data_IF_779189399244
#
_entry.id   IF_779189399244
#
_cell.length_a   1.000
_cell.length_b   1.000
_cell.length_c   1.000
_cell.angle_alpha   90.00
_cell.angle_beta   90.00
_cell.angle_gamma   90.00
#
_symmetry.space_group_name_H-M   'P 1'
#
loop_
_entity.id
_entity.type
_entity.pdbx_description
1 polymer ?
#
# COMPACT_ATOMS: atom_id res chain seq x y z
N UNK A 1 -33.24 25.60 52.19
CA UNK A 1 -31.91 24.73 52.16
C UNK A 1 -30.82 26.26 51.51
N UNK A 2 -30.18 26.56 52.46
CA UNK A 2 -29.26 27.83 51.96
C UNK A 2 -28.94 27.57 50.34
N UNK A 3 -28.93 29.00 49.57
CA UNK A 3 -27.77 29.01 48.42
C UNK A 3 -26.57 28.54 48.78
N UNK A 4 -25.61 28.47 50.07
CA UNK A 4 -24.36 27.92 50.02
C UNK A 4 -24.46 26.22 50.17
N UNK A 5 -25.19 25.60 50.55
CA UNK A 5 -25.31 24.19 50.72
C UNK A 5 -25.73 23.48 49.71
N UNK A 6 -26.09 24.40 48.79
CA UNK A 6 -26.63 23.19 46.92
C UNK A 6 -24.78 23.79 46.44
N UNK A 7 -24.18 24.69 46.96
CA UNK A 7 -23.12 24.63 46.13
C UNK A 7 -21.93 23.15 46.78
N UNK A 8 -22.25 23.55 47.36
CA UNK A 8 -21.27 22.68 48.67
C UNK A 8 -21.22 21.09 47.45
N UNK A 9 -22.48 21.00 48.31
CA UNK A 9 -23.12 19.48 47.67
C UNK A 9 -22.47 19.02 45.84
N UNK A 10 -22.92 20.18 45.22
CA UNK A 10 -23.02 20.12 43.87
C UNK A 10 -20.99 20.09 43.80
N UNK A 11 -20.27 20.56 44.16
CA UNK A 11 -18.53 20.44 44.26
C UNK A 11 -18.28 18.68 44.84
N UNK A 12 -19.01 18.44 45.83
CA UNK A 12 -18.63 17.01 46.39
C UNK A 12 -19.25 16.17 45.09
N UNK A 13 -20.16 16.69 44.66
CA UNK A 13 -20.94 15.23 43.69
C UNK A 13 -20.21 15.28 42.35
N UNK A 14 -19.39 16.18 42.13
CA UNK A 14 -18.31 16.23 40.46
C UNK A 14 -17.08 16.15 41.16
N UNK A 15 -16.55 16.25 42.81
CA UNK A 15 -15.00 15.52 43.01
C UNK A 15 -15.42 13.73 43.19
N UNK A 16 -16.77 13.50 43.43
CA UNK A 16 -16.87 12.07 43.50
C UNK A 16 -16.72 11.39 42.37
N UNK A 17 -17.33 12.15 41.35
CA UNK A 17 -17.21 11.99 39.81
C UNK A 17 -16.35 11.63 38.89
N UNK A 18 -15.10 12.45 39.59
CA UNK A 18 -14.41 12.58 39.25
C UNK A 18 -13.30 11.65 39.65
N UNK A 19 -13.17 11.33 41.37
CA UNK A 19 -13.02 10.08 42.21
C UNK A 19 -12.84 8.68 41.14
N UNK A 20 -14.44 8.68 40.70
CA UNK A 20 -14.82 6.86 40.59
C UNK A 20 -14.16 7.37 38.53
N UNK A 21 -14.22 8.47 38.15
CA UNK A 21 -13.39 8.49 37.07
C UNK A 21 -12.42 8.15 36.71
N UNK A 22 -11.10 8.60 37.77
CA UNK A 22 -10.20 8.44 38.06
C UNK A 22 -9.35 7.10 38.63
N UNK A 23 -10.61 6.63 39.48
CA UNK A 23 -10.28 5.13 40.27
C UNK A 23 -10.58 3.86 39.22
N UNK A 24 -11.11 4.40 38.00
CA UNK A 24 -11.52 3.57 37.11
C UNK A 24 -10.96 3.24 35.50
N UNK A 25 -9.78 3.98 35.87
CA UNK A 25 -8.67 4.09 34.89
C UNK A 25 -7.45 3.46 35.67
N UNK A 26 -7.25 2.57 35.40
CA UNK A 26 -5.74 1.39 35.79
C UNK A 26 -4.65 2.56 35.85
N UNK A 27 -4.27 2.54 36.80
CA UNK A 27 -2.65 3.36 37.34
C UNK A 27 -1.93 3.17 36.73
N UNK A 28 -1.08 4.07 35.74
CA UNK A 28 0.11 3.27 34.57
C UNK A 28 1.22 2.49 35.40
N UNK A 29 1.33 1.98 36.75
CA UNK A 29 2.27 1.58 37.18
C UNK A 29 1.86 -0.16 36.81
N UNK A 30 0.14 -0.75 36.61
CA UNK A 30 0.21 -2.12 35.92
C UNK A 30 1.04 -2.07 35.15
N UNK A 31 2.24 -2.23 34.88
CA UNK A 31 2.82 -2.64 33.54
C UNK A 31 1.84 -4.20 33.57
N UNK A 32 2.16 -4.31 32.54
CA UNK A 32 1.75 -5.90 31.22
C UNK A 32 2.61 -6.96 32.55
N UNK A 33 2.10 -7.67 33.10
CA UNK A 33 2.72 -8.84 33.42
C UNK A 33 1.68 -9.60 32.63
N UNK A 34 2.32 -10.27 31.64
CA UNK A 34 1.88 -11.80 30.63
C UNK A 34 1.47 -12.68 31.84
N UNK A 35 0.64 -13.34 31.92
CA UNK A 35 -0.06 -13.92 33.00
C UNK A 35 1.08 -15.12 33.25
N UNK A 36 1.38 -15.47 34.52
CA UNK A 36 2.64 -16.92 34.84
C UNK A 36 1.70 -18.03 34.56
N UNK A 37 2.58 -18.43 33.46
CA UNK A 37 1.90 -19.66 32.71
C UNK A 37 1.92 -19.63 31.30
N UNK A 38 2.01 -18.46 30.71
CA UNK A 38 2.10 -18.34 29.20
C UNK A 38 3.83 -18.34 28.83
N UNK A 39 4.17 -19.15 29.31
CA UNK A 39 5.77 -19.98 28.50
C UNK A 39 5.47 -21.00 26.98
N UNK A 40 4.44 -21.02 26.72
CA UNK A 40 4.32 -21.60 25.48
C UNK A 40 3.88 -20.42 24.25
N UNK A 41 4.94 -20.39 22.87
CA UNK A 41 4.85 -19.44 21.98
C UNK A 41 4.16 -19.76 21.55
N UNK A 42 3.33 -18.95 21.08
CA UNK A 42 2.28 -19.02 19.83
C UNK A 42 2.56 -18.37 18.55
N UNK A 43 2.74 -19.18 17.74
CA UNK A 43 3.00 -19.42 16.17
C UNK A 43 1.39 -19.21 15.45
N UNK A 44 1.50 -17.57 15.15
CA UNK A 44 0.40 -17.90 14.20
C UNK A 44 0.40 -18.26 12.73
N UNK A 45 0.16 -18.85 12.06
CA UNK A 45 -0.19 -19.36 10.22
C UNK A 45 -1.15 -18.84 9.84
N UNK A 46 -0.92 -18.27 8.80
CA UNK A 46 -2.07 -18.07 7.10
C UNK A 46 -1.34 -18.58 6.29
N UNK A 47 -2.02 -18.89 5.24
CA UNK A 47 -1.95 -19.39 4.16
C UNK A 47 -2.35 -18.26 3.14
N UNK A 48 -1.50 -17.78 2.29
CA UNK A 48 -2.24 -16.24 2.01
C UNK A 48 -1.52 -16.55 0.15
N UNK A 49 -3.01 -16.23 -0.41
CA UNK A 49 -2.68 -16.18 -2.05
C UNK A 49 -2.68 -14.66 -2.82
N UNK A 50 -0.98 -14.04 -2.69
CA UNK A 50 -0.81 -13.06 -3.78
C UNK A 50 -1.17 -12.71 -5.35
N UNK A 51 -2.20 -12.15 -5.76
CA UNK A 51 -2.67 -12.12 -6.94
C UNK A 51 -2.24 -11.15 -7.96
N UNK A 52 -0.80 -11.47 -8.73
CA UNK A 52 -0.55 -10.31 -9.88
C UNK A 52 -1.72 -10.61 -10.87
N UNK A 53 -2.19 -9.54 -11.63
CA UNK A 53 -3.14 -8.72 -12.35
C UNK A 53 -2.44 -8.03 -13.55
N UNK A 54 -2.38 -8.96 -14.50
CA UNK A 54 -1.46 -8.42 -15.72
C UNK A 54 -2.58 -7.31 -16.81
N UNK A 55 -2.54 -6.26 -16.79
CA UNK A 55 -3.51 -5.37 -17.52
C UNK A 55 -3.12 -5.08 -18.70
N UNK A 56 -3.53 -5.41 -19.97
CA UNK A 56 -2.42 -4.99 -21.18
C UNK A 56 -1.46 -5.21 -21.82
N UNK A 57 -1.32 -6.46 -21.04
CA UNK A 57 -0.01 -7.12 -21.47
C UNK A 57 -0.47 -8.18 -22.37
N UNK A 58 0.81 -8.51 -23.15
CA UNK A 58 1.09 -9.91 -24.10
C UNK A 58 1.68 -10.90 -23.49
N UNK A 59 0.76 -11.85 -23.33
CA UNK A 59 0.96 -13.15 -22.55
C UNK A 59 2.23 -13.82 -22.89
N UNK A 60 2.98 -13.40 -23.55
CA UNK A 60 4.38 -14.12 -23.96
C UNK A 60 5.48 -12.60 -23.75
N UNK A 61 5.20 -11.86 -22.79
CA UNK A 61 6.18 -10.81 -22.21
C UNK A 61 5.90 -11.13 -20.94
N UNK A 62 5.52 -11.42 -20.23
CA UNK A 62 5.52 -11.91 -18.56
C UNK A 62 5.69 -13.44 -18.42
N UNK A 63 6.73 -13.54 -17.84
CA UNK A 63 8.14 -14.43 -17.86
C UNK A 63 7.59 -14.78 -16.21
N UNK A 64 6.79 -15.76 -15.90
CA UNK A 64 6.02 -16.56 -14.16
C UNK A 64 7.77 -17.14 -13.40
N UNK A 65 8.35 -17.65 -14.43
CA UNK A 65 9.07 -18.95 -14.09
C UNK A 65 10.13 -17.89 -13.14
N UNK A 66 10.74 -15.97 -13.71
CA UNK A 66 11.50 -14.98 -13.39
C UNK A 66 11.04 -14.75 -12.06
N UNK A 67 9.67 -14.39 -12.29
CA UNK A 67 8.94 -14.14 -10.94
C UNK A 67 9.00 -14.81 -9.98
N UNK A 68 8.68 -16.29 -10.07
CA UNK A 68 8.77 -17.47 -8.96
C UNK A 68 10.43 -17.35 -8.47
N UNK A 69 11.09 -17.66 -8.80
CA UNK A 69 12.40 -17.24 -8.81
C UNK A 69 12.93 -16.57 -7.37
N UNK A 70 12.23 -15.71 -7.67
CA UNK A 70 12.53 -13.58 -6.79
C UNK A 70 11.75 -13.48 -5.86
N UNK A 71 10.41 -13.98 -5.93
CA UNK A 71 9.76 -14.12 -4.84
C UNK A 71 9.92 -15.08 -4.09
N UNK A 72 9.29 -14.69 -2.33
CA UNK A 72 9.87 -15.63 -1.12
C UNK A 72 8.59 -16.38 -1.10
N UNK A 73 9.01 -17.84 -0.93
CA UNK A 73 7.91 -18.65 -0.78
C UNK A 73 7.53 -18.67 0.60
N UNK A 74 8.37 -18.59 1.81
CA UNK A 74 7.88 -18.30 2.82
C UNK A 74 8.40 -16.79 3.56
N UNK A 75 7.42 -15.77 4.13
CA UNK A 75 7.88 -14.95 4.56
C UNK A 75 7.73 -14.50 6.06
N UNK A 76 8.76 -14.53 6.60
CA UNK A 76 8.74 -13.73 8.27
C UNK A 76 8.52 -11.89 8.26
N UNK A 77 7.91 -11.85 8.92
CA UNK A 77 7.40 -10.06 8.64
C UNK A 77 8.68 -9.60 9.01
N UNK A 78 8.78 -8.41 8.45
CA UNK A 78 10.20 -7.28 8.61
C UNK A 78 10.03 -6.53 10.00
N UNK A 79 10.84 -7.44 11.49
CA UNK A 79 10.51 -6.38 12.28
C UNK A 79 11.02 -5.34 12.70
N UNK A 80 10.02 -3.94 12.62
CA UNK A 80 10.05 -2.68 12.82
C UNK A 80 10.26 -2.36 14.32
N UNK A 81 9.56 -3.05 15.28
CA UNK A 81 9.30 -2.70 16.53
C UNK A 81 9.87 -4.01 18.05
N UNK A 82 10.10 -5.15 17.60
CA UNK A 82 10.25 -5.52 19.27
C UNK A 82 10.85 -5.43 19.50
N UNK A 83 12.20 -4.00 19.69
CA UNK A 83 13.42 -3.60 20.38
C UNK A 83 12.31 -2.89 21.17
N UNK A 84 11.53 -2.21 20.57
CA UNK A 84 10.58 -1.60 21.94
C UNK A 84 9.17 -1.76 22.49
N UNK A 85 8.81 -3.03 22.31
CA UNK A 85 7.59 -3.72 22.60
C UNK A 85 7.91 -4.60 23.17
N UNK A 86 6.71 -4.65 24.67
CA UNK A 86 6.64 -5.60 25.56
C UNK A 86 7.12 -7.12 25.40
N UNK A 87 7.34 -8.44 25.76
CA UNK A 87 7.25 -9.60 26.32
C UNK A 87 5.86 -10.42 25.51
N UNK A 88 4.92 -9.72 24.16
CA UNK A 88 3.72 -10.58 23.90
C UNK A 88 4.09 -12.00 23.40
N UNK A 89 3.63 -12.87 23.69
CA UNK A 89 3.89 -14.55 24.15
C UNK A 89 3.74 -15.03 21.42
N UNK A 90 3.58 -13.75 21.02
CA UNK A 90 3.81 -14.31 19.76
C UNK A 90 4.71 -13.81 19.12
N UNK A 91 5.65 -14.85 18.34
CA UNK A 91 6.73 -15.00 17.86
C UNK A 91 6.76 -14.05 16.51
N UNK A 92 5.75 -14.36 15.24
CA UNK A 92 5.28 -14.04 14.33
C UNK A 92 4.27 -14.53 13.54
N UNK A 93 3.57 -13.57 12.57
CA UNK A 93 2.87 -14.45 12.08
C UNK A 93 3.24 -14.81 10.88
N UNK A 94 3.43 -15.88 10.90
CA UNK A 94 4.29 -17.07 9.89
C UNK A 94 2.84 -16.84 8.48
N UNK A 95 3.80 -16.43 7.22
CA UNK A 95 3.02 -16.30 5.92
C UNK A 95 3.26 -17.91 4.87
N UNK A 96 2.50 -18.88 4.84
CA UNK A 96 2.44 -19.35 3.51
C UNK A 96 2.40 -19.17 2.29
N UNK A 97 2.91 -18.20 1.42
CA UNK A 97 2.75 -17.70 0.71
C UNK A 97 2.27 -18.58 -1.00
N UNK A 98 1.35 -18.23 -1.35
CA UNK A 98 0.92 -18.39 -2.87
C UNK A 98 1.00 -17.48 -3.91
N UNK A 99 1.24 -17.50 -5.34
CA UNK A 99 1.16 -16.87 -6.30
C UNK A 99 0.28 -17.24 -7.23
N UNK A 100 -0.90 -15.95 -7.35
CA UNK A 100 -1.68 -16.16 -8.59
C UNK A 100 -1.49 -15.25 -9.85
N UNK A 101 -1.32 -15.84 -11.20
CA UNK A 101 -0.52 -14.86 -12.49
C UNK A 101 -2.16 -14.72 -12.90
N UNK A 102 -2.89 -13.69 -13.04
CA UNK A 102 -3.89 -13.21 -13.92
C UNK A 102 -3.56 -12.48 -15.10
N UNK A 103 -3.73 -12.73 -16.09
CA UNK A 103 -4.15 -11.74 -17.12
C UNK A 103 -5.59 -11.39 -17.45
N UNK A 104 -5.71 -10.06 -17.32
CA UNK A 104 -6.66 -9.21 -17.07
C UNK A 104 -7.49 -9.52 -18.87
N UNK A 105 -8.66 -9.70 -19.22
CA UNK A 105 -9.28 -9.27 -20.22
C UNK A 105 -9.23 -8.43 -20.75
N UNK A 106 -9.28 -7.85 -22.38
CA UNK A 106 -8.65 -6.75 -22.95
C UNK A 106 -9.72 -6.03 -23.13
N UNK A 107 -10.79 -6.51 -22.82
CA UNK A 107 -12.07 -5.57 -22.52
C UNK A 107 -12.15 -4.86 -21.05
N UNK A 108 -11.45 -5.22 -20.18
CA UNK A 108 -10.99 -4.67 -18.85
C UNK A 108 -9.92 -3.52 -19.37
N UNK A 109 -9.13 -3.66 -19.79
CA UNK A 109 -7.79 -3.21 -19.92
C UNK A 109 -8.46 -1.73 -20.77
N UNK A 110 -9.06 -2.40 -22.27
CA UNK A 110 -9.69 -0.89 -22.81
C UNK A 110 -10.76 -0.12 -21.90
N UNK A 111 -11.08 -0.89 -21.28
CA UNK A 111 -12.29 0.29 -19.95
C UNK A 111 -11.63 0.92 -18.82
N UNK A 112 -10.28 0.51 -18.69
CA UNK A 112 -9.71 1.13 -17.53
C UNK A 112 -9.19 2.65 -18.47
N UNK A 113 -8.33 2.47 -19.78
CA UNK A 113 -7.70 3.30 -20.42
C UNK A 113 -8.55 4.22 -20.91
N UNK A 114 -9.67 4.00 -21.35
CA UNK A 114 -10.52 4.82 -22.14
C UNK A 114 -11.15 5.61 -20.93
N UNK A 115 -11.80 4.89 -19.74
CA UNK A 115 -12.04 6.13 -18.40
C UNK A 115 -11.05 6.90 -18.15
N UNK A 116 -9.19 6.25 -17.93
CA UNK A 116 -8.15 7.26 -17.48
C UNK A 116 -8.27 8.50 -18.68
N UNK A 117 -8.15 8.26 -19.65
CA UNK A 117 -7.97 9.17 -20.99
C UNK A 117 -9.49 10.22 -20.68
N UNK A 118 -10.61 9.82 -20.51
CA UNK A 118 -11.60 10.71 -20.21
C UNK A 118 -11.47 11.66 -19.38
N UNK A 119 -10.34 11.73 -18.25
CA UNK A 119 -10.46 12.27 -17.13
C UNK A 119 -8.79 12.80 -16.80
N UNK A 120 -8.51 13.08 -18.51
CA UNK A 120 -6.85 13.99 -18.40
C UNK A 120 -7.12 15.40 -17.89
N UNK A 121 -5.94 15.52 -17.43
CA UNK A 121 -5.66 17.22 -17.42
C UNK A 121 -4.08 17.27 -18.56
N UNK A 122 -4.46 18.23 -19.54
CA UNK A 122 -3.14 18.48 -20.05
C UNK A 122 -2.70 19.49 -19.13
N UNK A 123 -1.29 19.33 -19.24
CA UNK A 123 -0.30 20.41 -18.55
C UNK A 123 0.82 20.24 -19.00
N UNK A 124 1.70 21.55 -18.52
CA UNK A 124 3.08 21.73 -18.82
C UNK A 124 4.43 20.25 -18.57
N UNK A 125 4.68 19.44 -19.42
CA UNK A 125 6.04 18.57 -18.76
C UNK A 125 7.13 18.92 -17.37
N UNK A 126 7.28 18.56 -16.62
CA UNK A 126 8.31 18.81 -15.38
C UNK A 126 9.35 18.80 -15.67
N UNK A 127 10.68 19.66 -15.60
CA UNK A 127 11.76 20.08 -15.37
C UNK A 127 12.48 18.46 -15.71
N UNK A 128 12.58 17.80 -14.77
CA UNK A 128 12.94 16.14 -15.00
C UNK A 128 12.51 15.60 -15.90
N UNK A 129 11.03 15.82 -16.38
CA UNK A 129 10.57 15.01 -17.48
C UNK A 129 11.48 15.39 -19.10
N UNK A 130 11.83 16.57 -18.88
CA UNK A 130 12.11 17.06 -20.06
C UNK A 130 14.02 16.81 -20.21
N UNK A 131 14.40 17.05 -19.25
CA UNK A 131 16.05 16.33 -19.05
C UNK A 131 16.11 15.25 -19.69
N UNK A 132 15.16 13.89 -18.72
CA UNK A 132 15.07 12.66 -19.40
C UNK A 132 14.96 12.30 -20.58
N UNK A 133 13.80 13.32 -21.11
CA UNK A 133 13.50 12.83 -22.26
C UNK A 133 14.77 13.38 -23.55
N UNK A 134 15.25 14.41 -23.36
CA UNK A 134 16.74 14.65 -24.10
C UNK A 134 17.48 13.68 -23.86
N UNK A 135 17.99 13.24 -22.48
CA UNK A 135 19.10 12.31 -22.17
C UNK A 135 18.87 10.84 -22.28
N UNK A 136 17.64 10.05 -22.54
CA UNK A 136 17.29 8.95 -22.80
C UNK A 136 17.21 8.79 -24.31
N UNK A 137 17.06 10.01 -24.59
CA UNK A 137 17.10 9.89 -26.79
C UNK A 137 15.98 9.45 -27.23
N UNK A 138 14.39 9.03 -25.98
CA UNK A 138 13.18 9.19 -26.45
C UNK A 138 12.43 10.04 -27.78
N UNK A 139 13.09 11.37 -27.06
CA UNK A 139 12.77 12.91 -27.94
C UNK A 139 11.00 12.23 -28.43
N UNK A 140 10.44 12.56 -27.58
CA UNK A 140 8.09 12.34 -27.46
C UNK A 140 8.49 13.79 -26.92
N UNK A 141 8.90 14.90 -26.79
CA UNK A 141 8.40 16.16 -26.53
C UNK A 141 8.94 16.95 -27.15
N UNK A 142 8.08 17.70 -27.91
CA UNK A 142 8.08 19.16 -28.49
C UNK A 142 8.62 20.34 -27.54
N UNK A 143 9.02 20.98 -27.95
CA UNK A 143 9.28 22.67 -27.01
C UNK A 143 7.48 23.22 -27.17
N UNK A 144 7.48 22.91 -25.38
CA UNK A 144 6.29 23.67 -24.86
C UNK A 144 4.75 22.87 -25.44
N UNK A 145 5.37 21.52 -25.51
CA UNK A 145 3.90 20.68 -26.19
C UNK A 145 3.17 19.95 -24.35
N UNK A 146 2.04 19.86 -24.23
CA UNK A 146 1.49 19.70 -22.66
C UNK A 146 1.51 17.96 -22.99
N UNK A 147 1.73 17.36 -21.47
CA UNK A 147 1.53 16.09 -21.03
C UNK A 147 0.26 15.65 -20.66
N UNK A 148 0.06 14.59 -20.29
CA UNK A 148 -1.07 14.11 -19.56
C UNK A 148 -0.94 14.14 -18.17
N UNK A 149 -1.36 14.29 -17.31
CA UNK A 149 -1.97 14.35 -16.05
C UNK A 149 -3.53 13.90 -15.79
N UNK A 150 -3.25 12.25 -15.21
CA UNK A 150 -4.16 11.54 -14.82
C UNK A 150 -4.34 11.03 -13.48
N UNK A 151 -6.13 11.61 -12.99
CA UNK A 151 -6.09 11.63 -10.99
C UNK A 151 -5.93 10.20 -11.03
N UNK A 152 -5.15 9.80 -9.91
CA UNK A 152 -4.89 8.50 -9.36
C UNK A 152 -6.29 7.60 -8.52
N UNK A 153 -6.94 8.74 -7.76
CA UNK A 153 -7.96 8.04 -6.69
C UNK A 153 -9.10 7.96 -7.55
N UNK A 154 -8.96 8.31 -8.65
CA UNK A 154 -10.22 8.28 -9.53
C UNK A 154 -10.59 6.70 -10.37
N UNK A 155 -8.83 6.68 -10.76
CA UNK A 155 -8.64 5.53 -10.95
C UNK A 155 -8.70 4.02 -10.45
N UNK A 156 -8.28 4.48 -9.31
CA UNK A 156 -8.43 3.29 -8.52
C UNK A 156 -9.77 2.96 -7.57
N UNK A 157 -10.61 4.16 -7.55
CA UNK A 157 -12.06 3.86 -7.82
C UNK A 157 -12.93 2.99 -8.93
N UNK A 158 -12.28 3.74 -9.87
CA UNK A 158 -12.84 3.14 -11.26
C UNK A 158 -12.71 1.39 -11.19
N UNK A 159 -11.20 1.01 -10.86
CA UNK A 159 -10.72 -0.63 -11.13
C UNK A 159 -11.50 -1.21 -9.41
N UNK A 160 -12.31 -0.24 -8.30
CA UNK A 160 -12.82 -0.86 -7.59
C UNK A 160 -14.03 -1.21 -7.60
N UNK A 161 -14.51 -0.69 -8.47
CA UNK A 161 -16.38 -0.80 -8.93
C UNK A 161 -15.98 -1.48 -9.99
N UNK A 162 -15.74 -1.98 -10.61
CA UNK A 162 -15.72 -2.34 -11.98
C UNK A 162 -14.61 -4.12 -11.99
N UNK A 163 -13.97 -3.85 -11.54
CA UNK A 163 -13.19 -5.05 -11.44
C UNK A 163 -14.00 -6.67 -11.53
N UNK A 164 -14.67 -6.37 -10.35
CA UNK A 164 -16.11 -7.92 -10.16
C UNK A 164 -16.42 -8.36 -11.32
N UNK A 165 -17.19 -7.24 -12.56
CA UNK A 165 -17.38 -7.36 -13.77
C UNK A 165 -16.83 -8.61 -14.59
N UNK A 166 -15.40 -8.55 -14.43
CA UNK A 166 -14.26 -9.13 -15.13
C UNK A 166 -13.94 -10.05 -14.06
N UNK A 167 -14.42 -10.54 -13.16
CA UNK A 167 -13.66 -12.01 -12.39
C UNK A 167 -12.51 -11.44 -11.89
N UNK A 168 -12.43 -10.08 -11.28
CA UNK A 168 -10.71 -9.57 -11.12
C UNK A 168 -11.16 -9.62 -9.10
N UNK A 169 -11.92 -10.16 -8.43
CA UNK A 169 -12.07 -10.13 -7.41
C UNK A 169 -11.93 -11.53 -6.81
N UNK A 170 -10.85 -11.28 -5.88
CA UNK A 170 -10.52 -12.91 -5.53
C UNK A 170 -11.02 -13.25 -3.81
N UNK A 171 -10.49 -13.98 -3.54
CA UNK A 171 -11.03 -14.55 -1.89
C UNK A 171 -10.06 -13.56 -0.78
N UNK A 172 -10.41 -13.19 -0.01
CA UNK A 172 -10.00 -12.77 1.43
C UNK A 172 -9.42 -13.61 1.93
N UNK A 173 -7.64 -12.89 2.25
CA UNK A 173 -7.23 -11.37 2.16
C UNK A 173 -6.92 -11.28 0.55
N UNK A 174 -7.52 -10.00 -0.02
CA UNK A 174 -7.10 -9.98 -1.14
C UNK A 174 -6.24 -9.15 -1.64
N UNK A 175 -5.43 -9.60 -1.58
CA UNK A 175 -3.82 -8.87 -1.91
C UNK A 175 -3.05 -9.17 -2.88
N UNK A 176 -3.85 -8.30 -3.71
CA UNK A 176 -3.97 -7.83 -5.52
C UNK A 176 -2.68 -6.83 -5.66
N UNK A 177 -1.88 -7.40 -6.59
CA UNK A 177 -1.43 -5.80 -7.13
C UNK A 177 -1.19 -6.48 -8.87
N UNK A 178 -1.91 -5.24 -9.48
CA UNK A 178 -2.09 -4.83 -11.05
C UNK A 178 -0.74 -4.28 -11.14
N UNK A 179 -0.51 -4.97 -12.33
CA UNK A 179 0.12 -4.36 -13.47
C UNK A 179 -0.03 -3.96 -14.42
N UNK A 180 -0.46 -2.50 -14.87
CA UNK A 180 -1.14 -1.78 -16.27
C UNK A 180 0.41 -1.94 -17.10
N UNK A 181 0.26 -2.07 -18.35
CA UNK A 181 0.77 -1.90 -19.56
C UNK A 181 0.08 -0.91 -20.27
N UNK A 182 -0.07 0.22 -19.84
CA UNK A 182 -0.66 1.45 -20.93
C UNK A 182 0.10 1.42 -21.91
N UNK A 183 0.98 1.54 -22.33
CA UNK A 183 2.16 1.59 -23.58
C UNK A 183 1.50 0.24 -24.94
N UNK A 184 2.29 -0.66 -24.39
CA UNK A 184 2.79 -1.51 -25.49
C UNK A 184 1.31 -1.94 -27.02
N UNK A 185 -0.04 -1.32 -26.31
CA UNK A 185 -0.75 -1.67 -27.47
C UNK A 185 -1.41 -0.16 -27.58
N UNK A 186 -0.79 0.98 -27.11
CA UNK A 186 -1.43 2.03 -27.50
C UNK A 186 -2.15 2.37 -26.77
N UNK A 187 -2.55 2.42 -25.24
CA UNK A 187 -4.04 2.84 -25.18
C UNK A 187 -3.99 4.46 -24.31
N UNK A 188 -2.43 4.54 -23.84
CA UNK A 188 -2.13 5.94 -23.73
C UNK A 188 -1.47 6.36 -24.50
N UNK A 189 -1.33 7.55 -24.97
CA UNK A 189 -0.31 8.05 -25.85
C UNK A 189 0.78 7.86 -26.13
N UNK A 190 1.54 7.10 -27.00
CA UNK A 190 2.79 7.10 -27.22
C UNK A 190 3.93 7.88 -27.62
N UNK A 191 3.11 8.97 -28.57
CA UNK A 191 4.31 9.84 -28.75
C UNK A 191 4.30 11.14 -27.68
N UNK A 192 3.70 11.21 -26.31
CA UNK A 192 3.93 12.16 -25.43
C UNK A 192 3.96 11.14 -24.13
N UNK A 193 4.09 11.75 -22.94
CA UNK A 193 4.27 10.99 -22.00
C UNK A 193 2.77 11.48 -21.12
N UNK A 194 2.54 10.46 -20.10
CA UNK A 194 1.55 10.69 -18.88
C UNK A 194 2.21 10.39 -17.80
N UNK A 195 1.40 10.89 -16.60
CA UNK A 195 1.61 10.93 -15.29
C UNK A 195 0.42 10.33 -14.55
N UNK A 196 0.90 9.65 -13.77
CA UNK A 196 -0.07 9.63 -12.62
C UNK A 196 -0.17 10.43 -11.79
N UNK A 197 -1.59 11.23 -11.20
CA UNK A 197 -1.06 12.61 -10.57
C UNK A 197 -2.26 12.47 -9.16
N UNK A 198 -1.43 12.90 -7.86
CA UNK A 198 -2.19 12.94 -6.80
C UNK A 198 -2.62 14.15 -6.05
N UNK A 199 -3.15 14.52 -5.64
CA UNK A 199 -3.54 15.82 -4.92
C UNK A 199 -3.82 15.59 -3.40
N UNK A 200 -2.69 16.27 -3.14
CA UNK A 200 -2.33 16.34 -1.66
C UNK A 200 -2.76 17.86 -0.93
N UNK A 201 -3.97 17.58 -0.22
CA UNK A 201 -4.85 19.03 0.27
C UNK A 201 -4.09 19.30 1.34
N UNK A 202 -3.07 18.61 1.62
CA UNK A 202 -2.36 19.03 3.21
C UNK A 202 -1.25 20.21 3.47
N UNK A 203 -0.36 20.04 2.32
CA UNK A 203 0.88 20.78 2.16
C UNK A 203 1.04 22.26 1.41
N UNK A 204 -0.46 22.19 0.38
CA UNK A 204 -0.40 23.82 -0.18
C UNK A 204 -1.28 23.65 -1.47
N UNK A 205 -2.29 24.08 -2.04
CA UNK A 205 -3.15 24.07 -3.41
C UNK A 205 -2.37 24.18 -4.59
N UNK A 206 -0.43 24.35 -4.54
CA UNK A 206 0.15 25.08 -5.49
C UNK A 206 1.21 24.00 -5.57
N UNK A 207 1.60 22.92 -4.65
CA UNK A 207 3.26 22.61 -4.34
C UNK A 207 3.81 21.26 -4.54
N UNK A 208 2.25 20.02 -4.44
CA UNK A 208 2.78 18.56 -4.55
C UNK A 208 1.98 17.96 -5.85
N UNK A 209 2.26 18.03 -6.85
CA UNK A 209 2.53 16.89 -8.23
C UNK A 209 3.21 15.56 -7.65
N UNK A 210 2.68 14.76 -7.07
CA UNK A 210 3.41 13.82 -7.13
C UNK A 210 3.05 12.57 -8.56
N UNK A 211 4.45 12.87 -9.22
CA UNK A 211 4.21 11.96 -10.40
C UNK A 211 4.73 10.80 -9.77
N UNK A 212 3.66 9.60 -10.43
CA UNK A 212 3.56 8.15 -9.89
C UNK A 212 3.71 7.42 -11.37
N UNK A 213 4.14 6.11 -10.74
CA UNK A 213 3.92 5.03 -11.55
C UNK A 213 3.36 3.90 -10.75
N UNK A 214 2.90 4.17 -9.45
CA UNK A 214 2.44 3.00 -8.92
C UNK A 214 1.26 3.84 -7.80
N UNK A 215 0.16 3.34 -7.54
CA UNK A 215 -0.43 3.39 -6.29
C UNK A 215 -1.22 2.69 -6.17
N UNK A 216 -2.01 2.84 -4.52
CA UNK A 216 -3.15 2.07 -4.38
C UNK A 216 -3.43 1.97 -2.47
N UNK A 217 -4.06 1.18 -2.08
CA UNK A 217 -4.31 1.11 -0.81
C UNK A 217 -5.42 1.89 -0.38
N UNK A 218 -6.46 2.09 -0.88
CA UNK A 218 -7.95 3.22 -0.51
C UNK A 218 -8.67 1.31 -0.44
N UNK A 219 -8.57 0.49 -1.45
CA UNK A 219 -8.96 -1.05 -1.61
C UNK A 219 -7.76 -1.99 -1.09
N UNK A 220 -8.23 -3.12 -1.31
CA UNK A 220 -7.72 -4.21 -1.00
C UNK A 220 -5.83 -4.51 -2.17
N UNK A 221 -5.69 -3.20 -2.65
CA UNK A 221 -5.35 -4.01 -4.10
C UNK A 221 -4.62 -1.99 -4.47
N UNK A 222 -3.29 -2.64 -5.00
CA UNK A 222 -2.08 -1.83 -5.32
C UNK A 222 -2.19 -1.82 -6.67
N UNK A 223 -1.69 -0.61 -7.46
CA UNK A 223 -1.51 -1.00 -9.23
C UNK A 223 0.18 -0.31 -9.31
N UNK A 224 1.06 -1.01 -10.39
CA UNK A 224 2.03 -0.36 -10.84
C UNK A 224 1.18 0.11 -12.69
N UNK A 225 1.63 1.03 -13.07
CA UNK A 225 2.14 1.05 -14.88
C UNK A 225 2.68 1.29 -15.16
N UNK A 226 3.51 0.32 -16.21
CA UNK A 226 4.92 0.39 -16.42
C UNK A 226 5.26 1.46 -17.93
N UNK A 227 3.90 1.63 -18.24
CA UNK A 227 3.58 2.62 -19.36
C UNK A 227 3.68 4.07 -18.76
N UNK A 228 3.54 4.27 -17.54
CA UNK A 228 3.66 5.65 -16.77
C UNK A 228 5.17 6.24 -17.29
N UNK A 229 5.28 7.61 -17.60
CA UNK A 229 6.35 8.22 -17.48
C UNK A 229 7.22 7.99 -16.50
N UNK A 230 8.55 7.88 -16.30
CA UNK A 230 8.99 8.44 -14.72
C UNK A 230 9.22 9.11 -13.69
N UNK A 231 9.17 8.86 -12.57
CA UNK A 231 8.76 9.63 -11.73
C UNK A 231 10.48 10.21 -10.81
N UNK A 232 10.16 11.53 -10.49
CA UNK A 232 11.58 12.33 -10.07
C UNK A 232 10.87 12.68 -8.41
N UNK A 233 11.20 11.20 -7.36
CA UNK A 233 10.90 11.52 -5.91
C UNK A 233 11.81 11.71 -5.32
N UNK A 234 12.07 12.81 -4.35
CA UNK A 234 13.07 13.31 -3.80
C UNK A 234 14.86 13.58 -4.07
N UNK A 235 14.23 13.77 -5.59
CA UNK A 235 15.55 14.01 -6.50
C UNK A 235 16.28 12.10 -6.72
N UNK A 236 15.74 11.44 -6.68
CA UNK A 236 16.30 9.92 -6.85
C UNK A 236 15.51 9.20 -8.30
N UNK A 237 16.41 9.31 -9.37
CA UNK A 237 15.48 8.96 -10.62
C UNK A 237 15.20 7.72 -10.70
N UNK A 238 13.86 7.63 -10.85
CA UNK A 238 13.20 6.44 -10.80
C UNK A 238 13.50 5.87 -12.46
N UNK A 239 13.97 6.44 -13.41
CA UNK A 239 14.56 5.63 -14.78
C UNK A 239 15.34 5.16 -14.32
N UNK A 240 15.97 5.23 -13.84
CA UNK A 240 17.45 4.18 -13.80
C UNK A 240 16.87 2.90 -13.08
N UNK A 241 15.98 3.24 -11.60
CA UNK A 241 15.92 2.41 -11.03
C UNK A 241 14.61 1.34 -11.74
N UNK A 242 13.96 1.56 -12.14
CA UNK A 242 13.01 1.31 -12.82
C UNK A 242 12.23 1.82 -14.04
N UNK A 243 13.02 1.84 -14.94
CA UNK A 243 12.35 2.19 -16.72
C UNK A 243 11.20 1.68 -16.77
N UNK A 244 10.62 2.78 -17.72
CA UNK A 244 9.38 2.37 -18.30
C UNK A 244 9.69 1.56 -19.47
N UNK A 245 8.18 0.33 -19.13
CA UNK A 245 8.19 -0.75 -20.63
C UNK A 245 8.92 -0.58 -22.08
N UNK A 246 8.65 0.82 -22.02
CA UNK A 246 9.24 1.41 -23.68
C UNK A 246 10.91 1.21 -23.50
N UNK A 247 11.66 0.92 -22.90
CA UNK A 247 13.31 0.65 -22.14
C UNK A 247 13.38 -0.67 -22.89
N UNK A 248 12.57 -1.51 -22.90
CA UNK A 248 12.42 -2.98 -23.10
C UNK A 248 11.95 -3.38 -24.41
N UNK A 249 12.60 -4.44 -25.20
CA UNK A 249 12.59 -5.39 -26.12
C UNK A 249 12.51 -6.56 -25.83
N UNK A 250 12.26 -7.49 -27.21
CA UNK A 250 12.78 -8.98 -27.22
C UNK A 250 14.05 -9.15 -26.24
N UNK A 251 15.12 -8.81 -26.68
CA UNK A 251 16.62 -9.14 -26.11
C UNK A 251 16.51 -8.88 -24.68
N UNK A 252 15.35 -8.07 -23.88
CA UNK A 252 15.66 -7.35 -22.28
C UNK A 252 14.18 -8.05 -21.81
N UNK A 253 13.30 -8.71 -22.36
CA UNK A 253 12.60 -9.02 -21.12
C UNK A 253 12.52 -9.64 -20.00
N UNK A 254 13.70 -10.47 -19.81
CA UNK A 254 14.83 -11.40 -18.32
C UNK A 254 14.48 -10.12 -17.73
N UNK A 255 15.13 -8.88 -17.62
CA UNK A 255 15.75 -7.63 -17.01
C UNK A 255 14.54 -7.04 -16.67
N UNK A 256 13.78 -6.94 -17.50
CA UNK A 256 12.01 -6.46 -17.23
C UNK A 256 11.27 -7.23 -16.43
N UNK A 257 11.52 -8.50 -16.39
CA UNK A 257 10.65 -9.38 -15.44
C UNK A 257 11.24 -9.25 -14.18
N UNK A 258 12.85 -9.07 -14.09
CA UNK A 258 13.44 -8.95 -12.77
C UNK A 258 13.20 -7.89 -12.04
N UNK A 259 13.20 -6.75 -13.09
CA UNK A 259 12.55 -5.58 -12.50
C UNK A 259 11.05 -5.52 -11.63
N UNK A 260 9.75 -6.26 -12.47
CA UNK A 260 8.61 -6.35 -11.62
C UNK A 260 8.81 -7.00 -10.66
N UNK A 261 9.48 -8.09 -10.30
CA UNK A 261 9.39 -8.85 -9.26
C UNK A 261 10.05 -7.90 -8.40
N UNK A 262 11.00 -7.48 -8.53
CA UNK A 262 11.56 -6.23 -7.69
C UNK A 262 10.09 -5.22 -6.71
N UNK A 263 9.70 -4.70 -7.78
CA UNK A 263 8.81 -4.15 -7.33
C UNK A 263 7.42 -5.15 -6.85
N UNK A 264 7.39 -5.90 -7.08
CA UNK A 264 6.05 -7.41 -6.30
C UNK A 264 6.77 -7.32 -4.82
N UNK A 265 8.17 -7.67 -5.02
CA UNK A 265 8.45 -8.13 -3.74
C UNK A 265 8.36 -7.04 -2.61
N UNK A 266 8.73 -5.47 -3.34
CA UNK A 266 8.91 -4.48 -2.40
C UNK A 266 7.12 -4.48 -1.71
N UNK A 267 6.11 -4.52 -2.93
CA UNK A 267 4.33 -4.68 -1.78
C UNK A 267 4.58 -5.63 -1.16
N UNK A 268 4.80 -6.79 -1.90
CA UNK A 268 4.36 -7.91 -0.95
C UNK A 268 4.85 -8.02 0.74
N UNK A 269 6.13 -7.63 0.94
CA UNK A 269 7.18 -7.23 1.96
C UNK A 269 6.75 -5.78 3.14
N UNK A 270 5.94 -5.44 1.79
CA UNK A 270 6.09 -3.87 2.87
C UNK A 270 4.39 -3.81 3.15
N UNK A 271 3.75 -3.96 2.20
CA UNK A 271 2.05 -4.15 2.24
C UNK A 271 1.44 -5.16 2.60
N UNK A 272 1.63 -6.47 2.34
CA UNK A 272 0.77 -7.42 2.40
C UNK A 272 1.26 -8.28 3.46
N UNK A 273 2.57 -8.04 4.24
CA UNK A 273 2.63 -9.14 5.03
C UNK A 273 3.27 -7.97 6.74
N UNK A 274 2.60 -6.98 6.93
CA UNK A 274 2.86 -6.58 8.25
C UNK A 274 2.73 -7.22 9.39
N UNK A 275 2.98 -7.71 10.37
CA UNK A 275 2.70 -8.22 11.54
C UNK A 275 1.87 -6.97 12.38
N UNK A 276 0.62 -6.83 12.10
CA UNK A 276 -0.22 -5.79 13.08
C UNK A 276 -0.10 -6.24 13.90
N UNK A 277 0.57 -7.34 14.69
CA UNK A 277 0.38 -7.63 15.96
C UNK A 277 1.77 -6.89 16.86
N UNK A 278 1.95 -6.16 16.29
CA UNK A 278 3.44 -5.19 16.84
C UNK A 278 2.67 -3.89 16.28
N UNK A 279 2.86 -2.87 17.02
CA UNK A 279 2.60 -1.55 16.42
C UNK A 279 4.05 -1.31 15.97
N UNK A 280 3.43 -0.86 14.20
CA UNK A 280 4.49 -0.11 13.67
C UNK A 280 5.14 1.35 14.15
N UNK A 281 6.16 1.62 15.17
CA UNK A 281 6.05 2.48 16.18
C UNK A 281 6.38 3.71 15.28
N UNK A 282 5.33 4.70 14.98
CA UNK A 282 4.64 5.80 14.62
C UNK A 282 5.65 6.35 13.33
N UNK A 283 5.90 5.40 12.17
CA UNK A 283 6.47 5.35 11.01
C UNK A 283 4.92 5.10 10.33
N UNK A 284 4.56 6.32 9.67
CA UNK A 284 3.69 6.30 8.23
C UNK A 284 5.07 5.03 7.62
N UNK A 285 4.54 3.86 7.13
CA UNK A 285 5.32 3.52 6.52
C UNK A 285 4.96 3.96 4.99
N UNK A 286 6.00 5.03 4.49
CA UNK A 286 6.08 5.16 3.42
C UNK A 286 6.72 4.15 2.51
N UNK A 287 6.00 3.58 2.01
CA UNK A 287 6.63 2.52 1.18
C UNK A 287 7.82 3.38 0.40
N UNK A 288 8.18 4.33 0.58
CA UNK A 288 9.08 4.81 0.28
C UNK A 288 10.21 4.13 -0.77
N UNK A 289 9.80 3.27 -1.37
CA UNK A 289 10.99 2.64 -2.93
C UNK A 289 10.31 3.79 -4.02
N UNK A 290 10.95 4.45 -5.53
CA UNK A 290 11.12 5.45 -5.84
C UNK A 290 9.63 5.26 -6.72
N UNK A 291 8.70 4.30 -6.20
CA UNK A 291 7.58 4.32 -7.06
C UNK A 291 6.11 4.33 -6.55
N UNK A 292 5.89 4.12 -4.88
CA UNK A 292 4.78 3.95 -4.14
C UNK A 292 4.83 5.47 -3.10
N UNK A 293 3.03 5.97 -3.32
CA UNK A 293 3.73 6.85 -2.08
C UNK A 293 2.41 6.39 -1.50
N UNK A 294 2.36 6.80 -0.19
CA UNK A 294 1.25 5.99 0.47
C UNK A 294 1.27 7.31 2.57
N UNK A 295 0.59 8.64 2.25
CA UNK A 295 0.28 9.10 3.05
C UNK A 295 -0.30 8.68 4.24
N UNK A 296 -1.88 7.97 3.78
CA UNK A 296 -2.61 7.23 4.58
C UNK A 296 -2.12 5.68 5.30
N UNK A 297 -0.96 5.20 5.31
CA UNK A 297 -0.43 4.15 5.97
C UNK A 297 0.04 4.21 7.29
N UNK A 298 -1.09 4.18 8.38
CA UNK A 298 -1.73 3.97 9.81
C UNK A 298 -0.98 5.34 10.46
N UNK A 299 -1.82 5.80 11.01
CA UNK A 299 -1.38 6.41 12.09
C UNK A 299 -3.02 5.87 13.04
N UNK A 300 -3.22 5.13 14.44
CA UNK A 300 -3.52 5.15 15.64
C UNK A 300 -2.50 5.19 16.42
N UNK A 301 -2.71 6.23 17.37
CA UNK A 301 -1.77 7.16 18.28
C UNK A 301 -1.98 6.41 19.83
N UNK A 302 -2.72 5.07 20.22
CA UNK A 302 -3.32 5.08 21.51
C UNK A 302 -3.75 3.36 21.64
N UNK A 303 -2.97 2.58 20.50
CA UNK A 303 -3.24 1.50 20.71
C UNK A 303 -2.64 0.41 21.85
N UNK A 304 -1.69 0.87 22.29
CA UNK A 304 -0.41 0.52 23.57
C UNK A 304 -1.43 0.47 24.88
N UNK A 305 -2.25 1.93 25.21
CA UNK A 305 -2.71 1.98 26.03
C UNK A 305 -4.19 1.27 26.50
N UNK A 306 -4.44 0.00 25.35
CA UNK A 306 -5.45 -0.56 25.43
C UNK A 306 -5.42 -1.98 25.49
N UNK A 307 -4.13 -2.42 25.05
CA UNK A 307 -3.97 -3.98 24.87
C UNK A 307 -5.07 -4.89 26.25
N UNK A 308 -5.91 -5.31 26.10
CA UNK A 308 -6.53 -6.74 27.07
C UNK A 308 -6.55 -7.46 25.69
N UNK A 309 -5.49 -8.63 26.29
CA UNK A 309 -4.67 -9.75 25.48
C UNK A 309 -6.30 -10.52 24.57
N UNK A 310 -6.92 -10.69 25.25
CA UNK A 310 -8.18 -11.23 25.01
C UNK A 310 -9.43 -10.24 24.10
N UNK A 311 -9.15 -9.06 24.20
CA UNK A 311 -9.96 -8.34 23.68
C UNK A 311 -8.72 -7.78 21.97
N UNK A 312 -7.78 -8.05 22.24
CA UNK A 312 -6.73 -8.57 20.95
C UNK A 312 -7.37 -9.50 19.88
N UNK A 313 -6.90 -10.17 20.56
CA UNK A 313 -7.47 -11.56 19.89
C UNK A 313 -8.30 -11.72 19.64
N UNK A 314 -9.48 -11.34 20.21
CA UNK A 314 -10.97 -11.34 19.56
C UNK A 314 -10.91 -10.33 18.78
N UNK A 315 -10.69 -9.13 18.49
CA UNK A 315 -10.43 -8.12 17.92
C UNK A 315 -9.51 -8.90 16.51
N UNK A 316 -8.36 -9.26 16.76
CA UNK A 316 -7.90 -9.99 15.80
C UNK A 316 -8.71 -11.45 14.95
N UNK A 317 -9.13 -11.82 15.97
CA UNK A 317 -10.24 -13.04 15.48
C UNK A 317 -11.40 -12.18 14.43
N UNK A 318 -11.82 -10.90 15.01
CA UNK A 318 -13.15 -10.65 13.76
C UNK A 318 -12.50 -9.30 13.18
N UNK A 319 -11.25 -9.32 13.33
CA UNK A 319 -10.38 -8.65 11.70
C UNK A 319 -9.92 -9.09 10.53
N UNK A 320 -9.41 -10.83 11.25
CA UNK A 320 -8.87 -11.79 10.35
C UNK A 320 -9.57 -13.23 10.94
N UNK A 321 -10.82 -13.15 10.14
CA UNK A 321 -11.39 -14.71 10.36
C UNK A 321 -10.81 -15.36 10.00
N UNK A 322 -10.07 -15.37 9.10
CA UNK A 322 -9.83 -16.84 8.34
C UNK A 322 -8.46 -17.15 8.97
N UNK A 323 -8.00 -16.77 9.73
CA UNK A 323 -6.66 -16.94 10.66
C UNK A 323 -6.45 -18.37 11.39
N UNK A 324 -5.54 -19.09 11.39
CA UNK A 324 -5.88 -19.94 11.84
C UNK A 324 -5.06 -20.60 13.08
N UNK A 325 -4.69 -20.94 14.18
CA UNK A 325 -4.65 -20.61 15.72
C UNK A 325 -4.21 -22.36 15.93
N UNK A 326 -2.81 -22.15 16.50
CA UNK A 326 -2.56 -23.47 16.53
C UNK A 326 -1.60 -23.07 18.64
N UNK A 327 -1.99 -23.69 19.34
CA UNK A 327 -1.45 -22.94 20.75
C UNK A 327 -2.57 -23.33 21.96
#
# INVERSE_FOLDING_TARGET
>A
MSKGIKKILVLLLIILIISVVILKYPKPEEKMRVPEGYHERITLTSDVTINFVFVGFEENIIQQDIFLENLPGENTPIDWGRGNVFELPFEYLHYNLSYNFVFAQDGFADKLFDYSNSIVEWGPPTDYLIDYDEESGQNRLEEGEPIQYVNVTAVEDWVAENRAKYNLVFKEPEYTLFFFDSYSKGYMPTDTYHYWKFYEERYRPEEMVIDMQAWGGNYGFLWLDVGAAPSEYRGEDSAEAYPPVWHYNEDTWDEFNEMLTTVASFAVQYRFLPSYIYHPVNRPVYISSHIWVDDRSLITSDFEKKMDFEECLQRLRSYMPWLEWEG
#
